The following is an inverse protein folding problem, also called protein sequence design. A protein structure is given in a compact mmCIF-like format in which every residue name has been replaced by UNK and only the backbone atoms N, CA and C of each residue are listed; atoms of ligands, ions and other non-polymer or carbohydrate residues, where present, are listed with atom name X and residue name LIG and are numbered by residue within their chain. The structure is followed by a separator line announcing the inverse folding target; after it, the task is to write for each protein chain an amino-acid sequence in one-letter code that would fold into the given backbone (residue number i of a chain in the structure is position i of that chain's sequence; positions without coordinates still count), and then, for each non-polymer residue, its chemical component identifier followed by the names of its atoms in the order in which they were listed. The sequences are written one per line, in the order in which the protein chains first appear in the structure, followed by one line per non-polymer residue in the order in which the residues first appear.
data_IF_580892927552
#
_entry.id   IF_580892927552
#
_cell.length_a   1.000
_cell.length_b   1.000
_cell.length_c   1.000
_cell.angle_alpha   90.00
_cell.angle_beta   90.00
_cell.angle_gamma   90.00
#
_symmetry.space_group_name_H-M   'P 1'
#
loop_
_entity.id
_entity.type
_entity.pdbx_description
1 polymer ?
#
# COMPACT_ATOMS: atom_id res chain seq x y z
N UNK A 1 -5.24 4.58 -9.13
CA UNK A 1 -5.23 3.39 -8.76
C UNK A 1 -5.79 2.45 -9.32
N UNK A 2 -5.33 0.88 -9.10
CA UNK A 2 -5.71 -0.15 -9.82
C UNK A 2 -6.91 -1.18 -9.01
N UNK A 3 -7.38 -1.60 -9.79
CA UNK A 3 -7.66 -2.58 -8.50
C UNK A 3 -6.77 -3.89 -8.81
N UNK A 4 -7.15 -5.24 -8.21
CA UNK A 4 -6.63 -6.15 -8.56
C UNK A 4 -6.29 -7.46 -9.05
N UNK A 5 -7.68 -7.02 -10.25
CA UNK A 5 -8.02 -7.29 -11.20
C UNK A 5 -8.41 -9.29 -11.36
N UNK A 6 -8.60 -9.43 -10.24
CA UNK A 6 -8.59 -11.00 -9.54
C UNK A 6 -7.61 -11.75 -9.98
N UNK A 7 -6.08 -10.91 -9.72
CA UNK A 7 -4.91 -11.47 -10.25
C UNK A 7 -4.98 -12.26 -11.67
N UNK A 8 -5.90 -11.51 -12.59
CA UNK A 8 -5.70 -11.81 -13.87
C UNK A 8 -4.65 -11.46 -14.63
N UNK A 9 -3.16 -11.83 -14.82
CA UNK A 9 -2.00 -11.33 -15.32
C UNK A 9 -2.41 -10.54 -16.57
N UNK A 10 -3.28 -10.73 -17.57
CA UNK A 10 -3.51 -9.88 -18.88
C UNK A 10 -3.71 -8.66 -18.42
N UNK A 11 -4.53 -8.87 -17.92
CA UNK A 11 -5.44 -7.02 -17.35
C UNK A 11 -4.49 -6.61 -16.31
N UNK A 12 -3.22 -6.77 -15.49
CA UNK A 12 -2.14 -6.21 -15.34
C UNK A 12 -1.46 -5.69 -15.96
N UNK A 13 -1.13 -6.68 -17.41
CA UNK A 13 -0.18 -6.73 -18.26
C UNK A 13 -0.81 -5.43 -19.31
N UNK A 14 -1.83 -5.03 -19.85
CA UNK A 14 -2.61 -4.39 -20.71
C UNK A 14 -2.55 -2.94 -19.96
N UNK A 15 -2.22 -2.68 -18.74
CA UNK A 15 -1.65 -1.54 -17.72
C UNK A 15 -0.67 -1.29 -17.76
N UNK A 16 0.36 -2.45 -17.63
CA UNK A 16 1.47 -2.31 -17.57
C UNK A 16 2.49 -1.98 -18.99
N UNK A 17 1.57 -2.44 -20.18
CA UNK A 17 2.26 -2.35 -21.05
C UNK A 17 2.00 -1.03 -21.68
N UNK A 18 1.10 -0.06 -21.09
CA UNK A 18 0.98 1.42 -21.65
C UNK A 18 1.96 1.96 -20.48
N UNK A 19 3.24 1.99 -19.60
CA UNK A 19 4.07 2.38 -19.18
C UNK A 19 3.94 3.61 -18.05
N UNK A 20 2.50 3.28 -17.19
CA UNK A 20 2.67 4.31 -16.55
C UNK A 20 3.90 4.46 -15.91
N UNK A 21 3.69 6.09 -15.52
CA UNK A 21 5.21 6.97 -14.70
C UNK A 21 5.41 5.99 -13.30
N UNK A 22 3.67 5.31 -12.56
CA UNK A 22 3.74 4.57 -11.94
C UNK A 22 2.72 3.74 -11.57
N UNK A 23 2.87 2.69 -11.35
CA UNK A 23 1.88 1.68 -11.32
C UNK A 23 1.50 1.81 -9.88
N UNK A 24 -0.03 2.00 -9.65
CA UNK A 24 -0.35 2.12 -7.89
C UNK A 24 -1.61 0.86 -7.54
N UNK A 25 -1.05 0.14 -6.60
CA UNK A 25 -1.78 -1.11 -6.69
C UNK A 25 -2.21 -1.09 -4.91
N UNK A 26 -2.69 -0.41 -3.92
CA UNK A 26 -3.01 -0.66 -2.48
C UNK A 26 -3.18 -1.90 -2.14
N UNK A 27 -2.10 -2.31 -1.07
CA UNK A 27 -2.49 -3.46 0.31
C UNK A 27 -3.60 -3.20 1.21
N UNK A 28 -3.47 -1.75 1.41
CA UNK A 28 -4.62 -1.33 2.53
C UNK A 28 -4.68 -1.68 3.94
N UNK A 29 -4.52 -2.70 3.77
CA UNK A 29 -4.58 -2.97 5.78
C UNK A 29 -2.91 -4.44 5.78
N UNK A 30 -3.27 -4.81 7.18
CA UNK A 30 -2.72 -5.80 7.12
C UNK A 30 -3.15 -7.42 6.82
N UNK A 31 -2.37 -8.70 6.77
CA UNK A 31 -2.48 -10.00 6.16
C UNK A 31 -4.25 -10.10 6.79
N UNK A 32 -3.91 -10.21 8.37
CA UNK A 32 -5.58 -10.53 9.17
C UNK A 32 -7.09 -9.70 9.09
N UNK A 33 -6.49 -8.34 8.87
CA UNK A 33 -7.81 -7.85 8.52
C UNK A 33 -7.89 -7.51 7.44
N UNK A 34 -7.57 -8.23 6.12
CA UNK A 34 -7.47 -7.93 4.72
C UNK A 34 -9.07 -8.21 4.30
N UNK A 35 -9.76 -9.27 5.04
CA UNK A 35 -11.01 -9.86 4.79
C UNK A 35 -11.94 -9.04 5.53
N UNK A 36 -11.91 -8.24 6.48
CA UNK A 36 -13.10 -7.52 7.10
C UNK A 36 -12.43 -6.02 6.74
N UNK A 37 -11.72 -5.48 5.92
CA UNK A 37 -11.63 -3.94 5.87
C UNK A 37 -12.00 -4.38 4.11
N UNK A 38 -11.48 -5.39 3.08
CA UNK A 38 -11.47 -4.97 1.77
C UNK A 38 -12.55 -6.57 1.19
N UNK A 39 -13.61 -6.40 1.51
CA UNK A 39 -14.72 -7.30 0.73
C UNK A 39 -14.22 -7.86 -0.79
N UNK A 40 -14.24 -8.91 -0.65
CA UNK A 40 -13.02 -9.52 -2.10
C UNK A 40 -11.89 -9.40 -2.36
N UNK A 41 -11.21 -8.44 -1.74
CA UNK A 41 -10.04 -8.71 -2.26
C UNK A 41 -8.92 -9.53 -1.31
N UNK A 42 -7.53 -10.60 -1.63
CA UNK A 42 -6.79 -11.10 -1.08
C UNK A 42 -5.83 -10.36 -0.23
N UNK A 43 -5.12 -10.27 0.15
CA UNK A 43 -3.79 -9.76 1.14
C UNK A 43 -2.59 -10.28 -0.34
N UNK A 44 -2.55 -11.68 -0.59
CA UNK A 44 -1.30 -12.35 -1.75
C UNK A 44 -1.75 -12.00 -2.97
N UNK A 45 -3.15 -11.84 -3.42
CA UNK A 45 -3.58 -11.33 -4.50
C UNK A 45 -2.91 -9.88 -5.00
N UNK A 46 -2.70 -9.31 -3.76
CA UNK A 46 -2.73 -7.81 -4.03
C UNK A 46 -1.18 -7.74 -3.57
N UNK A 47 -0.29 -8.86 -3.55
CA UNK A 47 0.99 -8.80 -3.86
C UNK A 47 1.46 -9.29 -4.80
N UNK A 48 0.73 -10.45 -5.80
CA UNK A 48 1.01 -10.96 -6.87
C UNK A 48 0.78 -9.74 -8.04
N UNK A 49 0.15 -8.86 -7.50
CA UNK A 49 -0.58 -7.59 -8.85
C UNK A 49 1.12 -6.99 -8.68
N UNK A 50 1.69 -6.58 -7.59
CA UNK A 50 2.69 -5.43 -8.08
C UNK A 50 3.98 -6.82 -8.29
N UNK A 51 3.94 -8.21 -7.93
CA UNK A 51 4.99 -8.70 -8.69
C UNK A 51 4.43 -8.76 -9.96
N UNK A 52 3.71 -9.66 -10.65
CA UNK A 52 3.58 -9.43 -11.86
C UNK A 52 4.13 -7.90 -12.72
N UNK A 53 3.96 -6.60 -12.14
CA UNK A 53 4.02 -5.78 -12.73
C UNK A 53 5.72 -5.40 -13.20
N UNK A 54 6.22 -5.97 -11.88
CA UNK A 54 7.96 -6.11 -11.55
C UNK A 54 8.02 -7.17 -12.78
N UNK A 55 7.72 -8.22 -12.99
CA UNK A 55 8.12 -9.04 -14.18
C UNK A 55 7.93 -8.86 -14.71
N UNK A 56 6.91 -7.89 -15.93
CA UNK A 56 7.26 -7.60 -16.70
C UNK A 56 7.86 -6.57 -17.76
N UNK A 57 7.73 -5.59 -16.63
CA UNK A 57 8.79 -4.77 -16.67
C UNK A 57 9.54 -3.67 -15.36
N UNK A 58 10.46 -4.14 -15.03
CA UNK A 58 11.32 -4.09 -14.08
C UNK A 58 11.21 -2.53 -13.54
N UNK A 59 11.18 -1.63 -14.56
CA UNK A 59 11.53 0.03 -14.77
C UNK A 59 10.68 0.54 -14.49
N UNK A 60 9.41 -0.14 -14.32
CA UNK A 60 7.83 0.65 -13.91
C UNK A 60 8.16 1.06 -12.45
N UNK A 61 7.77 2.12 -12.22
CA UNK A 61 7.95 2.25 -10.16
C UNK A 61 6.49 1.80 -10.14
N UNK A 62 6.09 0.68 -8.84
CA UNK A 62 5.35 0.37 -7.96
C UNK A 62 5.13 0.74 -6.93
N UNK A 63 3.91 1.27 -6.59
CA UNK A 63 3.35 1.99 -5.60
C UNK A 63 2.47 1.18 -4.44
N UNK A 64 2.28 1.18 -3.23
CA UNK A 64 1.25 0.54 -2.28
C UNK A 64 0.97 1.31 -1.47
N UNK A 65 -0.02 1.40 -0.53
CA UNK A 65 -0.42 1.88 0.34
C UNK A 65 -1.43 1.22 1.57
N UNK A 66 -0.73 1.85 2.73
CA UNK A 66 -1.09 0.90 4.33
C UNK A 66 -2.32 2.30 4.63
N UNK A 67 -2.98 1.66 5.32
CA UNK A 67 -4.23 2.60 6.05
C UNK A 67 -4.17 2.10 7.80
N UNK A 68 -3.79 3.03 8.49
CA UNK A 68 -3.64 2.58 9.70
C UNK A 68 -4.72 2.93 10.42
N UNK A 69 -5.23 1.92 11.50
CA UNK A 69 -6.74 2.31 12.34
C UNK A 69 -7.54 1.32 12.20
N UNK A 70 -6.89 0.98 11.62
CA UNK A 70 -8.08 -0.58 11.27
C UNK A 70 -7.99 -1.79 12.55
N UNK A 71 -6.91 -1.86 13.69
CA UNK A 71 -6.85 -2.98 14.71
C UNK A 71 -5.43 -3.52 14.32
N UNK A 72 -4.29 -2.71 13.62
CA UNK A 72 -3.56 -3.47 13.25
C UNK A 72 -2.18 -3.21 14.38
N UNK A 73 -1.17 -4.10 14.57
CA UNK A 73 -0.54 -3.82 14.96
C UNK A 73 0.85 -3.05 14.78
N UNK A 74 2.07 -2.49 15.31
CA UNK A 74 3.19 -2.28 14.53
C UNK A 74 3.69 -3.73 14.16
N UNK A 75 3.99 -4.70 15.07
CA UNK A 75 4.56 -5.63 14.31
C UNK A 75 4.07 -6.31 12.47
N UNK A 76 2.66 -5.99 12.60
CA UNK A 76 1.35 -6.56 11.73
C UNK A 76 2.32 -5.59 10.47
N UNK A 77 2.47 -4.45 10.70
CA UNK A 77 2.72 -3.42 9.76
C UNK A 77 3.80 -3.34 9.19
N UNK A 78 5.63 -3.92 10.15
CA UNK A 78 6.26 -3.95 9.90
C UNK A 78 6.93 -5.52 8.90
N UNK A 79 6.00 -6.53 9.00
CA UNK A 79 5.48 -7.46 8.34
C UNK A 79 5.22 -7.22 7.23
N UNK A 80 3.75 -6.19 7.04
CA UNK A 80 3.43 -6.22 5.42
C UNK A 80 4.28 -5.02 4.70
N UNK A 81 5.39 -4.12 5.16
CA UNK A 81 6.28 -3.42 4.53
C UNK A 81 7.25 -4.75 4.22
N UNK A 82 7.70 -5.75 4.65
CA UNK A 82 8.91 -6.45 4.47
C UNK A 82 7.97 -7.36 3.05
N UNK A 83 6.87 -7.87 3.39
CA UNK A 83 6.22 -8.34 2.46
C UNK A 83 6.03 -7.50 1.11
N UNK A 84 6.05 -5.98 1.29
CA UNK A 84 5.73 -5.43 -0.21
C UNK A 84 7.05 -5.18 -0.74
N UNK A 85 8.12 -5.27 -0.16
CA UNK A 85 9.51 -5.41 -0.78
C UNK A 85 10.24 -6.70 -1.10
N UNK A 86 9.25 -7.54 -0.18
CA UNK A 86 9.56 -8.98 -1.26
C UNK A 86 9.16 -9.27 -2.89
N UNK A 87 8.18 -8.69 -3.23
CA UNK A 87 7.59 -8.32 -4.15
C UNK A 87 7.86 -7.00 -4.75
N UNK A 88 9.29 -6.11 -4.17
CA UNK A 88 9.66 -5.12 -5.30
C UNK A 88 9.04 -3.99 -5.39
N UNK A 89 8.06 -3.48 -3.98
CA UNK A 89 7.37 -2.29 -4.29
C UNK A 89 8.33 -1.29 -3.96
N UNK A 90 8.11 -0.36 -4.73
CA UNK A 90 9.10 1.04 -4.25
C UNK A 90 8.97 1.45 -3.29
N UNK A 91 7.43 2.22 -3.69
CA UNK A 91 7.18 3.33 -2.93
C UNK A 91 6.06 2.82 -1.91
N UNK A 92 6.06 3.37 -0.92
CA UNK A 92 5.05 3.43 0.20
C UNK A 92 4.20 4.57 0.57
N UNK A 93 2.87 4.40 0.68
CA UNK A 93 2.36 5.05 1.69
C UNK A 93 1.82 4.82 2.88
N UNK A 94 1.60 5.70 3.86
CA UNK A 94 1.40 5.28 5.21
C UNK A 94 0.27 6.30 5.53
N UNK A 95 -0.65 6.01 6.26
CA UNK A 95 -1.79 7.27 6.55
C UNK A 95 -2.92 6.55 6.99
N UNK A 96 -3.60 7.84 7.54
CA UNK A 96 -4.74 7.51 9.34
C UNK A 96 -6.20 6.72 8.31
N UNK A 97 -6.85 5.84 8.87
CA UNK A 97 -7.81 5.56 8.23
C UNK A 97 -8.55 6.54 8.99
N UNK A 98 -9.31 7.07 8.13
CA UNK A 98 -10.65 8.32 8.53
C UNK A 98 -11.96 7.67 7.87
N UNK A 99 -12.84 7.24 9.10
CA UNK A 99 -14.20 6.54 8.75
C UNK A 99 -14.79 7.65 8.09
N UNK A 100 -15.38 7.07 6.86
CA UNK A 100 -16.07 7.97 6.09
C UNK A 100 -17.53 8.13 6.76
N UNK A 101 -18.16 7.21 7.34
CA UNK A 101 -19.61 7.44 8.15
C UNK A 101 -19.63 5.96 8.90
N UNK A 102 -20.98 6.11 9.66
CA UNK A 102 -21.22 5.18 10.54
C UNK A 102 -21.57 4.04 10.40
N UNK A 103 -21.50 3.66 9.11
CA UNK A 103 -21.84 2.35 8.45
C UNK A 103 -20.28 1.66 8.58
N UNK A 104 -19.39 2.67 8.22
CA UNK A 104 -18.42 1.72 7.94
C UNK A 104 -17.64 1.29 9.93
N UNK A 105 -16.65 0.41 8.94
CA UNK A 105 -15.51 -0.09 10.63
C UNK A 105 -15.32 0.89 11.03
N UNK A 106 -15.16 1.17 12.64
CA UNK A 106 -14.58 2.00 13.43
C UNK A 106 -13.30 2.34 13.31
N UNK A 107 -12.77 3.04 14.02
CA UNK A 107 -11.53 3.46 13.77
C UNK A 107 -11.00 3.17 15.46
N UNK A 108 -10.11 2.26 15.07
CA UNK A 108 -9.55 1.16 16.53
C UNK A 108 -8.46 1.97 17.20
N UNK A 109 -7.60 3.30 16.39
CA UNK A 109 -7.01 3.18 16.80
C UNK A 109 -6.30 4.80 16.15
N UNK A 110 -6.38 5.79 16.80
CA UNK A 110 -5.55 7.18 16.01
C UNK A 110 -4.43 7.32 16.22
N UNK A 111 -3.70 6.79 15.44
CA UNK A 111 -1.73 6.80 15.26
C UNK A 111 -1.16 8.33 15.65
N UNK A 112 -0.07 8.39 16.25
CA UNK A 112 0.49 9.87 16.20
C UNK A 112 1.32 10.10 15.53
N UNK A 113 1.57 11.62 15.22
CA UNK A 113 2.92 11.60 14.30
C UNK A 113 3.85 11.19 14.64
N UNK A 114 4.15 11.13 15.88
CA UNK A 114 5.73 10.31 15.90
C UNK A 114 5.40 8.96 15.60
N UNK A 115 4.54 8.04 15.64
CA UNK A 115 4.52 6.71 15.22
C UNK A 115 3.98 6.82 13.81
N UNK A 116 3.64 7.33 13.10
CA UNK A 116 3.61 7.77 11.77
C UNK A 116 5.67 7.86 11.37
N UNK A 117 6.19 9.26 11.99
CA UNK A 117 7.52 9.38 11.53
C UNK A 117 8.60 8.10 11.56
N UNK A 118 8.31 7.73 12.88
CA UNK A 118 8.77 6.10 13.23
C UNK A 118 9.13 4.79 12.15
N UNK A 119 7.10 4.62 11.91
CA UNK A 119 6.85 3.74 10.49
C UNK A 119 7.76 3.99 9.21
N UNK A 120 7.33 5.52 9.02
CA UNK A 120 8.40 6.27 8.10
C UNK A 120 9.88 5.97 8.24
N UNK A 121 10.45 6.02 9.03
CA UNK A 121 12.20 5.87 8.91
C UNK A 121 12.34 4.70 8.90
N UNK A 122 11.51 3.34 9.70
CA UNK A 122 11.52 1.94 9.08
C UNK A 122 11.57 1.25 7.80
N UNK A 123 10.32 1.83 6.88
CA UNK A 123 10.28 1.80 5.79
C UNK A 123 11.16 2.50 4.96
N UNK A 124 12.09 3.59 5.04
CA UNK A 124 13.18 3.86 4.33
C UNK A 124 14.40 3.24 4.85
N UNK A 125 14.30 2.64 5.75
CA UNK A 125 15.54 1.74 6.13
C UNK A 125 15.47 0.23 5.75
N UNK A 126 13.93 -0.28 5.26
CA UNK A 126 13.84 -1.44 4.32
C UNK A 126 13.99 -1.18 2.80
N UNK A 127 14.04 -0.47 2.48
CA UNK A 127 14.81 0.20 1.13
C UNK A 127 13.25 0.38 -0.12
N UNK A 128 12.31 1.11 0.64
CA UNK A 128 11.45 2.13 -0.20
C UNK A 128 12.21 3.06 -1.09
N UNK A 129 12.06 3.47 -1.74
CA UNK A 129 12.46 4.32 -2.86
C UNK A 129 12.12 5.99 -2.33
N UNK A 130 10.83 6.17 -1.94
CA UNK A 130 9.87 7.01 -1.99
C UNK A 130 8.63 6.51 -0.73
N UNK A 131 8.94 7.34 0.37
CA UNK A 131 7.95 7.31 1.72
C UNK A 131 7.08 8.44 1.90
N UNK A 132 6.13 8.62 2.31
CA UNK A 132 5.35 9.34 2.65
C UNK A 132 4.36 8.76 3.90
N UNK A 133 4.52 9.08 5.34
CA UNK A 133 3.77 8.61 6.38
C UNK A 133 3.42 9.59 7.53
N UNK A 134 2.14 9.48 7.26
CA UNK A 134 1.61 10.83 7.82
C UNK A 134 -0.34 10.51 8.17
N UNK A 135 -0.94 11.20 8.97
CA UNK A 135 -2.43 10.98 9.19
C UNK A 135 -3.04 11.67 8.28
N UNK A 136 -2.66 12.46 7.39
CA UNK A 136 -3.40 13.46 6.23
C UNK A 136 -3.10 12.55 5.16
N UNK A 137 -1.62 11.63 5.17
CA UNK A 137 -1.06 11.34 3.71
C UNK A 137 -2.45 10.08 3.26
N UNK A 138 -2.80 10.47 1.87
CA UNK A 138 -3.50 9.73 0.91
C UNK A 138 -2.74 8.98 -0.45
N UNK A 139 -2.85 8.18 -0.48
CA UNK A 139 -2.16 7.73 -1.69
C UNK A 139 -2.03 8.79 -3.30
N UNK A 140 -2.39 9.35 -3.28
CA UNK A 140 -2.84 9.85 -4.28
C UNK A 140 -2.72 11.34 -3.79
N UNK A 141 -2.02 11.81 -2.17
CA UNK A 141 -1.30 12.96 -2.48
C UNK A 141 -0.15 13.24 -2.82
N UNK A 142 0.33 14.26 -3.31
CA UNK A 142 1.39 14.63 -3.58
C UNK A 142 2.12 13.98 -4.76
N UNK A 143 1.24 12.85 -5.62
CA UNK A 143 1.98 11.82 -6.39
C UNK A 143 2.60 12.78 -7.76
N UNK A 144 2.86 14.09 -7.50
CA UNK A 144 3.44 14.59 -8.67
C UNK A 144 4.75 15.89 -7.99
N UNK A 145 5.05 15.80 -6.46
CA UNK A 145 5.87 16.73 -5.78
C UNK A 145 6.88 15.47 -6.07
N UNK A 146 8.39 15.66 -6.46
CA UNK A 146 9.60 15.59 -6.29
C UNK A 146 10.20 16.53 -5.18
N UNK A 147 10.57 15.98 -3.90
CA UNK A 147 11.36 16.82 -3.47
C UNK A 147 12.24 15.85 -2.51
#
# INVERSE_FOLDING_TARGET
LTPDFYGERQRIAAIANAKPACYNHNIETVRRLTGPVRRGAKYDRSLLVLQIVKEIDPTIPTKSGLMLGHGETVEEVIETMADLRKVKCDRLTIGQYMRPSLEHLPVQKYWTPAEFDKLGAIAKEMGFSHVRSGPLVRSSYHAGEEG
#
